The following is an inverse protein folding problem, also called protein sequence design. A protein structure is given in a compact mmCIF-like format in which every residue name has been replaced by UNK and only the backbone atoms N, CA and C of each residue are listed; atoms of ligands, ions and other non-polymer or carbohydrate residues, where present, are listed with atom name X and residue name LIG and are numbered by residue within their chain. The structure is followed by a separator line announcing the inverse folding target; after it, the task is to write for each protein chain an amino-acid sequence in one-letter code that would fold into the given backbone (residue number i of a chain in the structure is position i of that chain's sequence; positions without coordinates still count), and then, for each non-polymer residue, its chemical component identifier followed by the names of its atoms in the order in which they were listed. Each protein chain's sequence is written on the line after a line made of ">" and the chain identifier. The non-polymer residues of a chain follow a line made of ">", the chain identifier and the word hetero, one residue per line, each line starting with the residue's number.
data_IF_523607026927
#
_entry.id   IF_523607026927
#
_cell.length_a   1.000
_cell.length_b   1.000
_cell.length_c   1.000
_cell.angle_alpha   90.00
_cell.angle_beta   90.00
_cell.angle_gamma   90.00
#
_symmetry.space_group_name_H-M   'P 1'
#
loop_
_entity.id
_entity.type
_entity.pdbx_description
1 polymer ?
#
# COMPACT_ATOMS: atom_id res chain seq x y z
N UNK A 1 10.71 4.13 8.95
CA UNK A 1 9.96 4.86 7.91
C UNK A 1 8.46 4.94 8.00
N UNK A 2 7.64 5.34 8.23
CA UNK A 2 5.93 5.01 8.64
C UNK A 2 5.60 4.41 7.53
N UNK A 3 4.61 3.67 7.57
CA UNK A 3 3.78 2.31 7.04
C UNK A 3 3.13 3.30 5.69
N UNK A 4 2.47 4.28 5.98
CA UNK A 4 1.80 4.70 5.19
C UNK A 4 2.70 5.68 4.01
N UNK A 5 3.88 5.83 4.12
CA UNK A 5 5.24 6.12 3.22
C UNK A 5 5.36 5.27 2.40
N UNK A 6 5.49 3.93 3.59
CA UNK A 6 6.08 2.89 2.25
C UNK A 6 4.98 2.80 1.27
N UNK A 7 3.44 2.46 1.62
CA UNK A 7 2.44 2.00 0.94
C UNK A 7 2.48 3.05 0.00
N UNK A 8 2.54 4.51 0.26
CA UNK A 8 2.68 5.30 -0.76
C UNK A 8 3.19 5.51 -1.79
N UNK A 9 4.41 5.47 -1.07
CA UNK A 9 5.61 5.08 -2.70
C UNK A 9 5.19 4.20 -3.09
N UNK A 10 4.94 2.60 -3.04
CA UNK A 10 4.53 1.83 -3.79
C UNK A 10 3.09 1.95 -4.81
N UNK A 11 2.10 2.44 -4.31
CA UNK A 11 1.19 2.79 -4.83
C UNK A 11 1.52 4.16 -6.46
N UNK A 12 2.55 4.95 -5.45
CA UNK A 12 3.16 5.36 -6.50
C UNK A 12 4.03 4.97 -7.77
N UNK A 13 4.70 4.22 -7.47
CA UNK A 13 5.78 3.71 -8.51
C UNK A 13 4.84 2.24 -8.95
N UNK A 14 3.45 1.89 -8.86
CA UNK A 14 2.27 0.93 -9.96
C UNK A 14 1.93 2.45 -10.47
N UNK A 15 1.84 3.15 -9.86
CA UNK A 15 0.80 4.05 -10.89
C UNK A 15 1.81 4.50 -12.03
N UNK A 16 2.72 4.90 -12.17
CA UNK A 16 3.67 4.68 -13.30
C UNK A 16 3.38 4.26 -14.59
N UNK A 17 2.96 2.95 -13.97
CA UNK A 17 2.90 1.77 -15.05
C UNK A 17 1.21 1.72 -15.41
N UNK A 18 0.27 1.78 -14.33
CA UNK A 18 -1.66 1.35 -14.41
C UNK A 18 -1.76 2.11 -13.33
N UNK A 19 -3.12 3.10 -14.05
CA UNK A 19 -3.28 4.02 -12.83
C UNK A 19 -4.16 3.49 -11.43
N UNK A 20 -4.45 1.80 -11.10
CA UNK A 20 -4.59 1.49 -10.06
C UNK A 20 -3.76 0.14 -9.48
N UNK A 21 -3.77 0.69 -8.01
CA UNK A 21 -3.17 -0.65 -7.30
C UNK A 21 -3.85 -1.29 -6.71
N UNK A 22 -4.12 -2.75 -7.18
CA UNK A 22 -5.64 -3.74 -6.42
C UNK A 22 -4.48 -3.90 -5.21
N UNK A 23 -5.59 -5.04 -4.20
CA UNK A 23 -4.54 -5.22 -2.74
C UNK A 23 -3.71 -6.18 -3.02
N UNK A 24 -3.78 -7.18 -3.63
CA UNK A 24 -2.84 -8.39 -4.04
C UNK A 24 -1.44 -8.07 -4.69
N UNK A 25 -1.54 -6.91 -5.29
CA UNK A 25 -0.05 -6.52 -5.71
C UNK A 25 0.61 -5.25 -4.87
N UNK A 26 -0.13 -4.42 -4.18
CA UNK A 26 0.58 -3.98 -3.12
C UNK A 26 1.28 -4.66 -2.12
N UNK A 27 0.63 -6.44 -1.88
CA UNK A 27 0.77 -7.12 -0.90
C UNK A 27 1.85 -7.83 -1.19
N UNK A 28 2.27 -8.02 -2.45
CA UNK A 28 3.29 -8.44 -3.41
C UNK A 28 4.49 -7.69 -3.33
N UNK A 29 4.37 -6.57 -3.79
CA UNK A 29 5.64 -5.45 -3.22
C UNK A 29 6.00 -4.97 -2.13
N UNK A 30 5.08 -4.98 -0.65
CA UNK A 30 5.37 -4.90 0.52
C UNK A 30 6.64 -6.27 1.17
N UNK A 31 5.72 -7.48 0.36
CA UNK A 31 6.48 -8.82 0.88
C UNK A 31 7.98 -8.21 -0.04
N UNK A 32 8.13 -8.42 -1.42
CA UNK A 32 9.29 -8.46 -1.58
C UNK A 32 10.40 -6.69 -0.46
N UNK A 33 9.79 -5.51 -0.27
CA UNK A 33 10.68 -4.80 0.18
C UNK A 33 10.83 -5.11 1.59
N UNK A 34 9.78 -5.76 2.70
CA UNK A 34 10.31 -6.14 3.33
C UNK A 34 11.35 -7.53 3.93
N UNK A 35 11.37 -8.37 2.63
CA UNK A 35 12.35 -9.61 1.98
C UNK A 35 13.62 -8.75 2.47
N UNK A 36 13.79 -7.65 0.88
CA UNK A 36 15.00 -7.18 1.29
C UNK A 36 15.25 -6.27 1.85
N UNK A 37 14.38 -5.84 2.81
CA UNK A 37 15.54 -5.18 4.02
C UNK A 37 15.46 -5.73 4.99
N UNK A 38 15.51 -7.30 4.55
CA UNK A 38 15.31 -8.17 5.97
C UNK A 38 14.94 -8.21 7.13
N UNK A 39 13.64 -7.79 7.08
CA UNK A 39 12.44 -7.29 7.93
C UNK A 39 11.11 -8.02 8.10
N UNK A 40 10.33 -7.80 8.83
CA UNK A 40 9.41 -8.13 9.24
C UNK A 40 8.38 -8.08 8.99
N UNK A 41 7.29 -8.09 7.70
CA UNK A 41 6.11 -8.33 6.89
C UNK A 41 5.32 -7.33 8.01
N UNK A 42 4.59 -6.38 7.29
CA UNK A 42 3.65 -5.78 8.78
C UNK A 42 2.36 -6.53 8.59
N UNK A 43 1.79 -6.63 10.14
CA UNK A 43 0.65 -7.70 10.31
C UNK A 43 -1.17 -6.32 9.00
N UNK A 44 -1.59 -7.41 8.41
CA UNK A 44 -2.42 -7.27 7.77
C UNK A 44 -3.32 -5.96 8.03
N UNK A 45 -3.96 -6.08 9.47
CA UNK A 45 -4.83 -5.27 10.02
C UNK A 45 -3.75 -3.44 9.96
N UNK A 46 -2.88 -3.81 10.03
CA UNK A 46 -1.58 -2.42 10.38
C UNK A 46 -1.52 -2.27 8.77
N UNK A 47 -1.45 -2.68 7.78
CA UNK A 47 -1.62 -2.22 6.13
C UNK A 47 -3.38 -1.73 6.14
N UNK A 48 -4.03 -2.46 6.34
CA UNK A 48 -5.54 -1.43 5.93
C UNK A 48 -5.63 -0.25 7.36
N UNK A 49 -5.02 -0.45 8.15
CA UNK A 49 -4.68 1.35 8.96
C UNK A 49 -4.02 2.17 8.19
N UNK A 50 -2.97 1.80 7.59
CA UNK A 50 -2.36 2.91 6.95
C UNK A 50 -3.01 3.15 5.46
N UNK A 51 -3.19 2.27 4.85
CA UNK A 51 -4.30 2.37 3.78
C UNK A 51 -5.48 3.30 3.95
N UNK A 52 -6.90 3.16 5.51
CA UNK A 52 -7.73 3.94 5.51
C UNK A 52 -7.01 5.46 6.15
N UNK A 53 -5.91 5.15 6.27
CA UNK A 53 -5.18 6.86 6.96
C UNK A 53 -5.31 7.93 5.82
N UNK A 54 -4.20 7.20 4.64
CA UNK A 54 -4.20 7.90 2.93
C UNK A 54 -5.58 8.00 2.32
N UNK A 55 -6.59 7.44 2.36
CA UNK A 55 -7.85 7.70 1.93
C UNK A 55 -8.19 8.62 2.78
N UNK A 56 -7.93 8.70 4.07
CA UNK A 56 -8.88 9.43 4.75
C UNK A 56 -7.86 11.29 4.73
N UNK A 57 -6.34 11.46 4.00
CA UNK A 57 -5.87 12.09 4.17
C UNK A 57 -5.97 12.83 2.50
N UNK A 58 -6.92 11.97 1.67
CA UNK A 58 -7.17 12.32 0.46
C UNK A 58 -5.87 12.36 -0.66
N UNK A 59 -4.95 11.20 -0.34
CA UNK A 59 -3.48 11.14 -1.17
C UNK A 59 -3.71 9.89 -1.63
N UNK A 60 -4.98 8.97 -1.47
CA UNK A 60 -5.05 7.97 -2.21
C UNK A 60 -6.65 8.02 -2.51
N UNK A 61 -7.23 7.19 -3.43
CA UNK A 61 -8.74 6.97 -3.44
C UNK A 61 -8.78 5.52 -3.50
N UNK A 62 -9.76 4.89 -3.25
CA UNK A 62 -10.61 3.49 -3.04
C UNK A 62 -11.54 3.55 -4.74
N UNK A 63 -11.30 2.70 -5.50
CA UNK A 63 -11.64 2.59 -7.05
C UNK A 63 -12.85 1.61 -6.86
N UNK A 64 -12.67 0.51 -5.71
CA UNK A 64 -13.76 -0.40 -5.66
C UNK A 64 -15.06 -0.20 -5.60
N UNK A 65 -15.93 -1.18 -5.82
CA UNK A 65 -17.79 -1.13 -4.96
C UNK A 65 -17.39 -1.01 -3.50
N UNK A 66 -17.77 -0.37 -2.95
CA UNK A 66 -18.40 -0.10 -1.59
C UNK A 66 -19.30 -1.14 -1.38
N UNK A 67 -19.51 -2.16 -0.99
CA UNK A 67 -20.77 -2.96 -0.58
C UNK A 67 -21.46 -2.55 0.24
#
# INVERSE_FOLDING_TARGET
>A
MRLEEVIFQVICQVNMLEPTCSESRLYGHLANIYAEMQSHLPPRQSVYAAISSLIKSGLIYYCGKSQ
#
